data_IF_153279959408
#
_entry.id   IF_153279959408
#
_cell.length_a   1.000
_cell.length_b   1.000
_cell.length_c   1.000
_cell.angle_alpha   90.00
_cell.angle_beta   90.00
_cell.angle_gamma   90.00
#
_symmetry.space_group_name_H-M   'P 1'
#
loop_
_entity.id
_entity.type
_entity.pdbx_description
1 polymer ?
#
# COMPACT_ATOMS: atom_id res chain seq x y z
N UNK A 1 -22.82 -6.90 -1.05
CA UNK A 1 -23.52 -5.72 0.48
C UNK A 1 -24.12 -4.79 0.02
N UNK A 2 -23.95 -3.84 -0.89
CA UNK A 2 -24.62 -2.37 -0.67
C UNK A 2 -25.94 -3.12 -0.93
N UNK A 3 -27.13 -4.02 -1.33
CA UNK A 3 -28.42 -4.24 -0.76
C UNK A 3 -28.92 -4.74 0.26
N UNK A 4 -27.95 -5.34 0.93
CA UNK A 4 -27.76 -6.01 2.27
C UNK A 4 -28.07 -5.07 3.21
N UNK A 5 -27.02 -4.04 3.04
CA UNK A 5 -27.02 -2.32 3.88
C UNK A 5 -28.41 -1.87 3.61
N UNK A 6 -28.87 -1.78 2.22
CA UNK A 6 -29.90 -0.72 1.85
C UNK A 6 -31.12 -1.55 2.64
N UNK A 7 -31.26 -2.83 2.78
CA UNK A 7 -32.67 -3.82 3.38
C UNK A 7 -31.96 -3.35 4.93
N UNK A 8 -31.14 -3.37 5.55
CA UNK A 8 -30.86 -3.33 6.98
C UNK A 8 -31.34 -1.86 7.62
N UNK A 9 -31.02 -0.83 6.55
CA UNK A 9 -31.17 0.61 6.95
C UNK A 9 -32.66 1.39 7.04
N UNK A 10 -33.17 0.12 5.59
CA UNK A 10 -34.53 1.01 5.25
C UNK A 10 -35.60 0.12 6.32
N UNK A 11 -35.46 -0.84 6.72
CA UNK A 11 -36.43 -2.04 7.88
C UNK A 11 -36.23 -1.97 9.02
N UNK A 12 -35.15 -1.37 9.38
CA UNK A 12 -34.44 -1.70 10.82
C UNK A 12 -33.86 0.15 11.37
N UNK A 13 -34.40 0.96 10.52
CA UNK A 13 -33.39 1.89 10.60
C UNK A 13 -32.34 2.28 11.55
N UNK A 14 -31.40 3.12 12.64
CA UNK A 14 -30.62 3.41 13.00
C UNK A 14 -30.14 2.46 14.59
N UNK A 15 -31.50 1.84 14.93
CA UNK A 15 -31.42 0.74 15.56
C UNK A 15 -30.44 -0.56 14.92
N UNK A 16 -31.03 -1.36 13.51
CA UNK A 16 -30.51 -2.08 13.10
C UNK A 16 -29.32 -1.90 12.51
N UNK A 17 -28.66 -0.62 11.97
CA UNK A 17 -27.32 -0.06 11.49
C UNK A 17 -26.44 -0.44 12.86
N UNK A 18 -26.92 0.02 13.75
CA UNK A 18 -25.86 0.34 14.91
C UNK A 18 -25.34 -1.13 15.31
N UNK A 19 -26.61 -2.37 15.69
CA UNK A 19 -26.39 -3.69 15.75
C UNK A 19 -25.47 -3.91 14.44
N UNK A 20 -25.91 -3.84 13.32
CA UNK A 20 -24.88 -4.93 11.98
C UNK A 20 -23.65 -4.22 12.54
N UNK A 21 -23.28 -2.65 12.94
CA UNK A 21 -21.88 -2.28 12.90
C UNK A 21 -21.40 -3.16 13.96
N UNK A 22 -21.72 -3.26 15.00
CA UNK A 22 -21.37 -3.85 16.28
C UNK A 22 -20.11 -5.42 15.83
N UNK A 23 -21.61 -6.01 15.06
CA UNK A 23 -21.09 -7.44 14.21
C UNK A 23 -19.73 -7.20 13.25
N UNK A 24 -20.00 -6.26 12.46
CA UNK A 24 -18.64 -5.69 11.51
C UNK A 24 -17.47 -5.54 12.59
N UNK A 25 -17.38 -4.65 13.36
CA UNK A 25 -16.43 -4.54 14.05
C UNK A 25 -15.72 -5.76 14.54
N UNK A 26 -16.74 -6.78 15.30
CA UNK A 26 -15.94 -7.61 15.73
C UNK A 26 -15.02 -8.60 14.92
N UNK A 27 -16.20 -8.74 13.28
CA UNK A 27 -15.21 -9.43 12.36
C UNK A 27 -14.25 -8.54 12.16
N UNK A 28 -14.31 -7.62 11.89
CA UNK A 28 -12.61 -6.87 12.30
C UNK A 28 -11.72 -6.63 12.76
N UNK A 29 -11.61 -6.55 14.49
CA UNK A 29 -10.66 -6.76 15.08
C UNK A 29 -10.19 -8.12 15.37
N UNK A 30 -10.99 -9.13 15.02
CA UNK A 30 -10.08 -10.38 15.18
C UNK A 30 -9.79 -10.74 14.33
N UNK A 31 -10.16 -10.34 12.67
CA UNK A 31 -9.56 -10.41 11.59
C UNK A 31 -8.29 -9.76 11.80
N UNK A 32 -8.13 -9.33 11.66
CA UNK A 32 -6.83 -7.42 12.14
C UNK A 32 -5.82 -8.53 13.33
N UNK A 33 -6.23 -8.25 14.48
CA UNK A 33 -5.60 -8.85 15.20
C UNK A 33 -4.88 -10.28 15.16
N UNK A 34 -5.24 -11.54 14.91
CA UNK A 34 -5.02 -12.75 14.40
C UNK A 34 -3.54 -12.78 14.02
N UNK A 35 -3.81 -11.97 12.53
CA UNK A 35 -2.43 -12.24 11.92
C UNK A 35 -1.59 -11.24 12.52
N UNK A 36 -1.84 -9.78 12.71
CA UNK A 36 -0.23 -9.42 13.78
C UNK A 36 0.10 -10.23 14.91
N UNK A 37 -0.89 -10.56 15.59
CA UNK A 37 -0.13 -10.94 17.17
C UNK A 37 0.80 -12.57 16.82
N UNK A 38 -0.32 -13.40 15.50
CA UNK A 38 0.57 -14.68 14.71
C UNK A 38 2.00 -13.90 14.83
N UNK A 39 2.36 -13.10 13.72
CA UNK A 39 3.12 -12.55 13.19
C UNK A 39 4.97 -12.11 14.25
N UNK A 40 3.71 -11.35 15.48
CA UNK A 40 4.52 -10.74 16.42
C UNK A 40 5.15 -12.00 17.22
N UNK A 41 4.44 -13.04 17.19
CA UNK A 41 4.88 -14.70 18.08
C UNK A 41 6.09 -14.86 17.11
N UNK A 42 5.59 -15.12 15.76
CA UNK A 42 6.49 -15.22 15.11
C UNK A 42 8.40 -14.96 15.09
N UNK A 43 8.23 -13.56 15.32
CA UNK A 43 9.16 -13.49 15.04
C UNK A 43 10.39 -12.41 16.12
N UNK A 44 9.32 -12.57 17.44
CA UNK A 44 10.08 -12.15 18.58
C UNK A 44 9.23 -13.14 19.92
N UNK A 45 8.84 -13.88 19.63
CA UNK A 45 7.89 -15.04 20.09
C UNK A 45 7.09 -14.49 21.50
N UNK A 46 6.77 -13.11 21.22
CA UNK A 46 6.07 -12.43 21.83
C UNK A 46 4.41 -12.29 21.72
N UNK A 47 3.57 -12.28 22.28
CA UNK A 47 1.92 -11.77 21.55
C UNK A 47 1.43 -10.33 21.87
N UNK A 48 1.96 -9.51 22.08
CA UNK A 48 1.78 -8.33 22.42
C UNK A 48 2.80 -7.55 21.22
N UNK A 49 2.50 -7.17 20.38
CA UNK A 49 3.04 -6.45 19.09
C UNK A 49 3.67 -4.92 19.66
N UNK A 50 2.56 -4.48 20.35
CA UNK A 50 2.89 -3.07 20.78
C UNK A 50 3.68 -3.00 21.78
N UNK A 51 4.40 -3.98 22.01
CA UNK A 51 5.51 -4.15 23.09
C UNK A 51 6.93 -4.19 22.50
N UNK A 52 6.72 -5.01 21.69
CA UNK A 52 8.29 -5.36 20.82
C UNK A 52 8.44 -5.11 19.79
N UNK A 53 7.52 -4.18 19.16
CA UNK A 53 8.26 -3.90 17.84
C UNK A 53 9.59 -2.94 17.52
N UNK A 54 9.48 -2.04 18.56
CA UNK A 54 10.76 -1.06 19.20
C UNK A 54 11.96 -1.95 18.77
N UNK A 55 12.14 -3.24 19.18
CA UNK A 55 13.22 -4.27 18.56
C UNK A 55 13.30 -4.22 17.27
N UNK A 56 12.15 -4.60 16.74
CA UNK A 56 12.31 -5.31 15.00
C UNK A 56 12.43 -4.05 14.49
N UNK A 57 11.99 -2.39 15.02
CA UNK A 57 11.95 -1.14 14.31
C UNK A 57 13.84 -1.02 14.45
N UNK A 58 14.16 -1.56 15.30
CA UNK A 58 15.90 -1.53 15.38
C UNK A 58 16.54 -2.63 14.25
N UNK A 59 16.09 -3.71 14.00
CA UNK A 59 16.35 -4.69 13.30
C UNK A 59 15.91 -4.28 11.57
N UNK A 60 15.12 -3.03 11.44
CA UNK A 60 14.34 -3.16 10.28
C UNK A 60 15.93 -1.82 9.44
N UNK A 61 16.11 -0.77 10.47
CA UNK A 61 17.16 0.15 10.97
C UNK A 61 18.32 -0.23 10.24
N UNK A 62 18.55 -1.62 10.84
CA UNK A 62 19.81 -2.13 10.30
C UNK A 62 19.91 -2.56 8.92
N UNK A 63 18.78 -3.38 8.40
CA UNK A 63 18.17 -3.98 7.35
C UNK A 63 18.40 -2.27 6.32
N UNK A 64 17.82 -1.43 6.30
CA UNK A 64 17.77 -0.17 5.64
C UNK A 64 18.84 0.23 5.39
N UNK A 65 19.75 0.24 5.93
CA UNK A 65 21.43 0.65 6.26
C UNK A 65 22.27 0.18 5.35
N UNK A 66 22.26 -1.44 5.49
CA UNK A 66 22.87 -2.45 4.92
C UNK A 66 21.80 -2.49 2.87
N UNK A 67 20.97 -2.83 2.46
CA UNK A 67 20.02 -2.46 1.00
C UNK A 67 20.92 -1.42 0.57
N UNK A 68 20.76 0.03 2.07
CA UNK A 68 20.93 0.89 0.88
C UNK A 68 22.50 1.42 0.33
N UNK A 69 23.23 0.47 1.35
CA UNK A 69 24.46 0.14 1.07
C UNK A 69 25.08 -0.49 -0.58
N UNK A 70 24.18 -1.79 -0.72
CA UNK A 70 24.34 -2.80 -1.48
C UNK A 70 24.79 -2.36 -2.99
N UNK A 71 25.51 -2.37 -3.00
CA UNK A 71 25.76 -2.55 -4.65
C UNK A 71 24.60 -2.51 -6.01
N UNK A 72 24.27 -3.84 -6.14
CA UNK A 72 23.39 -3.91 -6.86
C UNK A 72 22.04 -2.92 -6.57
N UNK A 73 21.50 -2.29 -5.55
CA UNK A 73 20.72 -1.83 -5.54
C UNK A 73 20.69 -0.24 -5.82
N UNK A 74 22.32 0.31 -5.24
CA UNK A 74 22.00 1.63 -6.46
C UNK A 74 22.68 1.32 -7.64
N UNK A 75 22.89 0.28 -8.62
CA UNK A 75 22.75 0.41 -10.01
C UNK A 75 21.63 0.26 -10.29
N UNK A 76 20.65 -0.37 -9.89
CA UNK A 76 18.85 -0.27 -10.12
C UNK A 76 18.39 0.97 -9.58
N UNK A 77 19.03 1.57 -8.76
CA UNK A 77 18.45 3.18 -8.41
C UNK A 77 18.58 3.86 -9.82
N UNK A 78 20.15 3.75 -10.05
CA UNK A 78 20.97 4.58 -11.31
C UNK A 78 20.07 4.38 -12.60
N UNK A 79 19.68 3.18 -13.20
CA UNK A 79 19.06 2.62 -13.97
C UNK A 79 17.87 3.56 -13.86
N UNK A 80 16.99 3.51 -12.75
CA UNK A 80 15.92 4.41 -12.58
C UNK A 80 15.76 5.71 -12.75
N UNK A 81 16.91 6.93 -12.19
CA UNK A 81 17.62 7.79 -12.65
C UNK A 81 18.02 8.17 -13.80
N UNK A 82 18.59 7.12 -14.81
CA UNK A 82 18.79 7.87 -16.02
C UNK A 82 17.07 7.40 -16.72
N UNK A 83 16.14 6.35 -16.54
CA UNK A 83 15.38 6.43 -17.33
C UNK A 83 14.52 7.59 -17.07
N UNK A 84 14.05 7.69 -16.09
CA UNK A 84 13.30 9.08 -15.56
C UNK A 84 14.22 10.49 -16.10
N UNK A 85 15.52 10.58 -16.42
CA UNK A 85 15.91 11.81 -17.25
C UNK A 85 15.50 11.58 -18.34
N UNK A 86 16.11 10.73 -18.90
CA UNK A 86 15.19 9.95 -20.46
C UNK A 86 14.35 10.57 -20.85
N UNK A 87 13.58 10.08 -20.12
CA UNK A 87 12.20 10.18 -20.59
C UNK A 87 11.54 12.06 -20.02
N UNK A 88 12.03 12.64 -18.99
CA UNK A 88 12.04 13.98 -19.04
C UNK A 88 12.91 14.97 -20.24
N UNK A 89 13.70 14.33 -20.93
CA UNK A 89 14.24 14.69 -22.50
C UNK A 89 13.08 14.86 -23.12
N UNK A 90 12.76 13.64 -23.74
CA UNK A 90 11.61 13.22 -24.66
C UNK A 90 10.48 13.88 -24.46
N UNK A 91 9.97 13.83 -23.05
CA UNK A 91 8.69 15.00 -22.83
C UNK A 91 8.37 16.18 -23.16
N UNK A 92 10.14 16.71 -23.55
CA UNK A 92 10.02 18.24 -24.36
C UNK A 92 9.65 18.45 -25.61
N UNK A 93 9.73 17.28 -26.65
CA UNK A 93 9.22 17.41 -27.55
C UNK A 93 8.43 15.47 -28.08
N UNK A 94 7.23 15.38 -27.50
CA UNK A 94 7.20 14.22 -27.35
C UNK A 94 6.78 13.59 -28.96
N UNK A 95 6.42 14.47 -29.65
CA UNK A 95 5.80 13.85 -31.09
C UNK A 95 7.12 13.13 -32.07
N UNK A 96 8.25 14.24 -32.27
CA UNK A 96 9.58 14.04 -32.44
C UNK A 96 10.07 12.52 -31.71
N UNK A 97 9.90 12.61 -30.64
CA UNK A 97 10.70 11.49 -29.83
C UNK A 97 9.60 10.30 -29.95
N UNK A 98 8.44 10.11 -30.23
CA UNK A 98 7.37 9.23 -30.67
C UNK A 98 7.69 8.73 -32.03
N UNK A 99 8.33 9.56 -33.04
CA UNK A 99 8.60 9.06 -34.48
C UNK A 99 10.04 8.42 -34.18
N UNK A 100 11.05 9.17 -33.43
CA UNK A 100 12.47 8.70 -33.61
C UNK A 100 12.67 7.37 -32.99
N UNK A 101 11.85 7.13 -31.68
CA UNK A 101 11.93 5.62 -30.86
C UNK A 101 11.04 4.66 -31.45
N UNK A 102 10.36 4.90 -32.40
CA UNK A 102 9.22 3.97 -33.23
C UNK A 102 10.38 3.46 -34.66
N UNK A 103 10.83 3.97 -35.19
CA UNK A 103 11.50 4.05 -36.17
C UNK A 103 12.46 3.22 -35.53
N UNK A 104 13.48 3.59 -34.66
CA UNK A 104 14.40 2.94 -34.25
C UNK A 104 13.94 1.68 -33.59
N UNK A 105 13.38 1.44 -33.23
CA UNK A 105 12.78 -0.06 -32.40
C UNK A 105 12.27 -1.04 -33.90
N UNK A 106 11.75 -0.12 -35.07
CA UNK A 106 11.26 -1.27 -36.31
C UNK A 106 12.52 -0.98 -37.08
N UNK A 107 13.64 -0.37 -36.78
CA UNK A 107 14.80 -0.39 -37.59
C UNK A 107 15.88 -2.19 -36.46
N UNK A 108 15.65 -1.57 -35.25
CA UNK A 108 16.15 -2.82 -34.37
C UNK A 108 15.12 -4.92 -35.02
N UNK A 109 14.64 -4.47 -35.46
CA UNK A 109 13.22 -5.83 -35.37
C UNK A 109 13.88 -6.35 -36.67
N UNK A 110 13.78 -5.13 -38.17
CA UNK A 110 14.20 -5.18 -39.08
C UNK A 110 15.71 -6.31 -39.56
N UNK A 111 17.01 -5.69 -38.64
CA UNK A 111 18.35 -5.69 -38.39
C UNK A 111 18.19 -7.22 -37.47
N UNK A 112 17.54 -7.71 -36.65
CA UNK A 112 17.34 -8.69 -35.88
C UNK A 112 17.00 -10.03 -37.09
N UNK A 113 16.09 -9.94 -37.51
CA UNK A 113 15.21 -10.47 -38.54
C UNK A 113 16.14 -11.18 -39.82
N UNK A 114 17.25 -9.86 -40.22
CA UNK A 114 18.15 -10.15 -41.40
C UNK A 114 19.28 -10.51 -40.54
N UNK A 115 19.40 -10.78 -39.71
CA UNK A 115 20.78 -11.31 -39.23
C UNK A 115 20.09 -12.97 -38.42
N UNK A 116 19.15 -13.26 -38.37
CA UNK A 116 19.07 -14.65 -38.21
C UNK A 116 19.61 -15.15 -36.70
N UNK A 117 20.58 -14.95 -36.39
CA UNK A 117 21.86 -14.69 -35.06
C UNK A 117 20.99 -15.42 -33.81
N UNK A 118 20.12 -14.29 -33.51
CA UNK A 118 19.47 -14.04 -32.08
C UNK A 118 17.72 -14.04 -32.31
N UNK A 119 17.15 -15.48 -31.51
CA UNK A 119 15.92 -15.66 -31.88
C UNK A 119 14.84 -14.88 -30.90
N UNK A 120 15.80 -15.40 -29.68
CA UNK A 120 15.37 -14.89 -28.20
C UNK A 120 15.51 -12.77 -28.61
N UNK A 121 16.31 -12.56 -28.97
CA UNK A 121 16.27 -10.50 -29.40
C UNK A 121 15.27 -10.40 -30.27
N UNK A 122 15.16 -10.91 -30.79
CA UNK A 122 13.89 -10.59 -32.13
C UNK A 122 12.58 -10.54 -31.53
N UNK A 123 12.21 -12.37 -30.84
CA UNK A 123 11.38 -12.31 -29.78
C UNK A 123 10.78 -11.14 -28.84
N UNK A 124 11.73 -10.91 -28.38
CA UNK A 124 11.99 -9.49 -27.19
C UNK A 124 11.77 -8.35 -28.04
N UNK A 125 12.17 -8.10 -29.31
CA UNK A 125 12.26 -7.04 -29.65
C UNK A 125 10.83 -6.56 -30.85
N UNK A 126 10.61 -7.64 -31.14
CA UNK A 126 8.70 -7.81 -31.67
C UNK A 126 7.92 -7.48 -30.59
N UNK A 127 7.90 -8.09 -29.20
CA UNK A 127 7.04 -7.89 -27.78
C UNK A 127 7.11 -6.23 -27.79
N UNK A 128 8.24 -6.20 -27.95
CA UNK A 128 8.21 -4.26 -27.19
C UNK A 128 7.62 -3.27 -28.63
N UNK A 129 7.83 -4.00 -29.59
CA UNK A 129 7.07 -3.19 -30.97
C UNK A 129 5.21 -3.38 -30.58
N UNK A 130 5.05 -4.93 -30.69
CA UNK A 130 3.76 -4.80 -30.32
C UNK A 130 2.71 -4.09 -28.81
N UNK A 131 3.77 -3.58 -27.97
CA UNK A 131 3.63 -3.42 -26.93
C UNK A 131 3.88 -1.79 -26.92
N UNK A 132 4.42 -0.95 -28.17
CA UNK A 132 4.55 0.43 -28.16
C UNK A 132 3.23 1.18 -28.00
N UNK A 133 3.51 2.54 -27.65
CA UNK A 133 2.04 3.29 -27.79
C UNK A 133 1.65 3.34 -29.06
N UNK A 134 0.24 3.46 -29.06
CA UNK A 134 -0.62 3.76 -30.38
C UNK A 134 -0.18 4.98 -30.79
N UNK A 135 -0.35 5.96 -30.14
CA UNK A 135 -0.31 7.34 -30.47
C UNK A 135 0.20 8.32 -29.80
N UNK A 136 1.11 9.34 -30.08
CA UNK A 136 1.76 10.22 -29.18
C UNK A 136 1.28 10.43 -28.11
N UNK A 137 -0.39 10.38 -27.57
CA UNK A 137 -0.34 10.88 -25.99
C UNK A 137 -0.83 9.39 -25.34
N UNK A 138 -0.80 8.44 -25.85
CA UNK A 138 -0.74 7.06 -24.99
C UNK A 138 0.76 7.27 -24.95
N UNK A 139 1.92 7.33 -25.56
CA UNK A 139 3.46 7.63 -25.83
C UNK A 139 3.93 8.41 -24.45
N UNK A 140 3.18 9.98 -24.57
CA UNK A 140 3.37 11.11 -23.44
C UNK A 140 2.92 10.50 -22.18
N UNK A 141 1.76 9.65 -21.80
CA UNK A 141 1.36 8.87 -20.75
C UNK A 141 2.16 8.07 -20.13
N UNK A 142 2.66 6.96 -20.92
CA UNK A 142 3.95 6.36 -20.71
C UNK A 142 5.36 6.96 -20.45
N UNK A 143 5.59 8.24 -21.07
CA UNK A 143 6.87 9.24 -20.52
C UNK A 143 6.64 9.51 -19.35
N UNK A 144 5.48 9.91 -18.86
CA UNK A 144 5.13 10.63 -17.92
C UNK A 144 5.52 8.65 -16.82
N UNK A 145 4.77 8.19 -17.09
CA UNK A 145 4.79 6.67 -16.03
C UNK A 145 6.42 6.53 -15.59
N UNK A 146 7.51 6.88 -16.81
CA UNK A 146 8.76 6.39 -16.92
C UNK A 146 9.16 7.52 -15.71
N UNK A 147 9.15 9.02 -16.11
CA UNK A 147 9.39 10.13 -15.22
C UNK A 147 9.21 9.68 -13.51
N UNK A 148 7.78 9.46 -13.28
CA UNK A 148 7.44 8.78 -11.96
C UNK A 148 8.29 7.64 -11.43
N UNK A 149 9.54 6.95 -12.36
CA UNK A 149 10.43 6.07 -11.66
C UNK A 149 11.31 6.74 -11.11
N UNK A 150 11.36 8.17 -10.90
CA UNK A 150 12.92 8.99 -10.33
C UNK A 150 12.03 8.75 -8.77
N UNK A 151 11.49 8.78 -8.48
CA UNK A 151 10.51 8.71 -7.00
C UNK A 151 11.56 6.79 -6.36
N UNK A 152 11.50 5.97 -7.49
CA UNK A 152 11.84 4.81 -6.81
C UNK A 152 13.82 4.86 -7.44
N UNK A 153 14.33 5.98 -7.88
CA UNK A 153 15.79 6.07 -7.58
C UNK A 153 16.25 6.87 -6.46
N UNK A 154 15.40 7.02 -5.61
CA UNK A 154 15.59 7.71 -4.09
C UNK A 154 15.27 6.32 -3.25
N UNK A 155 16.35 6.21 -2.45
CA UNK A 155 15.95 5.45 -0.95
C UNK A 155 14.57 5.81 -0.19
N UNK A 156 13.68 4.75 0.56
CA UNK A 156 12.87 5.12 1.21
C UNK A 156 13.13 5.55 2.24
N UNK A 157 12.63 6.82 3.19
CA UNK A 157 12.47 7.57 4.54
C UNK A 157 12.87 6.13 5.03
N UNK A 158 13.87 6.48 6.14
CA UNK A 158 14.23 5.89 6.93
C UNK A 158 13.10 5.25 7.99
N UNK A 159 12.39 4.07 8.20
CA UNK A 159 11.56 4.07 9.42
C UNK A 159 11.35 4.66 11.12
N UNK A 160 12.33 4.87 11.45
CA UNK A 160 12.80 5.09 12.60
C UNK A 160 12.97 6.53 12.83
N UNK A 161 12.69 7.21 11.06
CA UNK A 161 12.87 8.84 11.22
C UNK A 161 11.63 9.16 11.19
N UNK A 162 11.44 10.02 12.51
CA UNK A 162 9.67 10.80 12.55
C UNK A 162 9.50 11.73 11.84
N UNK A 163 10.66 12.67 11.78
CA UNK A 163 10.60 13.98 11.06
C UNK A 163 11.96 14.00 9.98
N UNK A 164 11.76 13.55 8.92
CA UNK A 164 13.11 13.38 7.71
C UNK A 164 13.23 14.67 7.14
N UNK A 165 14.02 15.20 6.77
CA UNK A 165 14.70 16.73 6.22
C UNK A 165 16.02 16.33 5.88
N UNK A 166 16.83 17.43 5.23
CA UNK A 166 17.92 17.49 4.84
C UNK A 166 18.75 18.33 5.77
N UNK A 167 17.80 19.12 6.07
CA UNK A 167 18.40 20.57 7.33
C UNK A 167 17.10 20.73 8.06
N UNK A 168 17.58 21.33 9.21
CA UNK A 168 16.30 21.64 10.07
C UNK A 168 15.07 22.57 9.78
N UNK A 169 15.12 23.29 8.70
CA UNK A 169 14.33 24.03 8.36
C UNK A 169 12.96 23.05 7.41
N UNK A 170 13.37 21.74 6.84
CA UNK A 170 12.79 20.51 6.72
C UNK A 170 12.62 20.13 7.19
N UNK A 171 13.28 19.71 8.62
CA UNK A 171 12.29 19.03 9.80
C UNK A 171 11.81 19.35 10.54
N UNK A 172 11.45 21.06 10.49
CA UNK A 172 10.37 21.91 10.96
C UNK A 172 9.51 21.82 10.36
N UNK A 173 9.69 21.88 9.24
CA UNK A 173 8.60 21.75 8.14
C UNK A 173 7.71 20.66 8.17
N UNK A 174 8.10 19.42 8.18
CA UNK A 174 7.77 18.28 8.82
C UNK A 174 6.81 18.05 9.94
N UNK A 175 7.66 18.07 11.01
CA UNK A 175 7.18 18.63 12.39
C UNK A 175 5.71 20.01 12.17
N UNK A 176 5.81 20.90 11.58
CA UNK A 176 4.49 21.48 11.82
C UNK A 176 3.82 20.97 10.76
N UNK A 177 3.72 20.16 9.20
CA UNK A 177 3.29 19.67 8.84
C UNK A 177 2.31 18.46 9.88
N UNK A 178 2.97 17.71 10.31
CA UNK A 178 2.62 16.41 11.28
C UNK A 178 1.47 16.83 12.25
N UNK A 179 1.83 18.14 13.02
CA UNK A 179 0.85 19.13 14.00
C UNK A 179 -0.21 19.17 13.61
N UNK A 180 -0.30 20.26 12.14
CA UNK A 180 -1.58 20.43 11.47
C UNK A 180 -2.50 19.45 11.08
N UNK A 181 -1.55 18.31 10.56
CA UNK A 181 -2.29 16.43 10.08
C UNK A 181 -2.80 16.47 11.31
N UNK A 182 -2.34 16.47 12.65
CA UNK A 182 -2.92 15.59 14.01
C UNK A 182 -4.08 16.67 14.05
N UNK A 183 -4.15 18.07 14.07
CA UNK A 183 -4.98 18.52 14.47
C UNK A 183 -6.62 19.04 13.36
N UNK A 184 -6.08 18.59 12.09
CA UNK A 184 -7.20 18.46 11.17
C UNK A 184 -7.48 16.96 11.22
N UNK A 185 -6.93 15.96 11.58
CA UNK A 185 -7.81 15.16 11.68
C UNK A 185 -8.57 14.89 13.20
N UNK A 186 -8.15 15.35 14.25
CA UNK A 186 -8.85 15.29 15.76
C UNK A 186 -10.43 16.17 15.11
N UNK A 187 -10.17 17.33 14.50
CA UNK A 187 -11.21 18.23 14.61
C UNK A 187 -11.99 17.86 13.39
N UNK A 188 -11.64 17.01 12.27
CA UNK A 188 -12.54 16.92 11.06
C UNK A 188 -12.82 15.26 11.76
N UNK A 189 -12.55 14.10 12.81
CA UNK A 189 -13.19 13.47 13.28
C UNK A 189 -14.36 13.65 14.08
N UNK A 190 -14.03 14.13 15.23
CA UNK A 190 -14.79 15.05 15.96
C UNK A 190 -16.37 16.23 15.25
N UNK A 191 -15.81 16.53 14.19
CA UNK A 191 -17.35 16.99 13.55
C UNK A 191 -18.09 16.02 12.27
N UNK A 192 -17.76 14.31 12.24
CA UNK A 192 -18.16 13.74 11.58
C UNK A 192 -19.53 13.90 11.99
N UNK A 193 -20.74 13.60 10.96
CA UNK A 193 -22.30 14.12 11.30
C UNK A 193 -22.62 12.64 11.25
N UNK A 194 -22.06 11.79 11.07
CA UNK A 194 -22.30 9.73 11.33
C UNK A 194 -22.51 9.93 12.61
N UNK A 195 -20.87 10.56 12.94
CA UNK A 195 -20.54 10.23 14.59
C UNK A 195 -21.55 10.93 15.93
N UNK A 196 -22.09 12.10 15.07
CA UNK A 196 -22.78 13.17 16.15
C UNK A 196 -23.91 12.84 16.29
N UNK A 197 -24.75 12.08 15.02
CA UNK A 197 -26.32 11.86 15.38
C UNK A 197 -26.37 10.49 16.60
N UNK A 198 -25.24 9.92 16.58
CA UNK A 198 -25.03 8.40 17.53
C UNK A 198 -25.85 9.20 18.76
N UNK A 199 -25.44 10.54 19.42
CA UNK A 199 -25.13 11.06 20.48
C UNK A 199 -26.75 10.90 21.04
N UNK A 200 -27.74 11.13 19.73
CA UNK A 200 -28.70 11.67 19.83
C UNK A 200 -29.78 10.52 20.06
N UNK A 201 -29.15 9.01 20.20
CA UNK A 201 -29.92 7.88 20.53
C UNK A 201 -29.48 7.12 21.61
N UNK A 202 -28.47 7.44 22.67
CA UNK A 202 -28.45 7.55 24.01
C UNK A 202 -29.55 7.85 25.07
N UNK A 203 -29.75 6.87 25.80
CA UNK A 203 -30.81 7.35 26.90
C UNK A 203 -29.77 8.38 27.47
N UNK A 204 -29.05 8.69 28.36
CA UNK A 204 -28.36 9.60 29.11
C UNK A 204 -27.02 9.92 28.59
N UNK A 205 -26.32 11.07 29.63
CA UNK A 205 -25.39 11.75 28.79
C UNK A 205 -24.64 11.21 29.66
N UNK A 206 -25.05 10.27 30.63
CA UNK A 206 -23.84 9.16 31.50
C UNK A 206 -23.27 7.97 30.47
N UNK A 207 -24.62 7.74 29.73
CA UNK A 207 -24.63 6.51 28.69
C UNK A 207 -23.75 6.44 27.73
N UNK A 208 -23.73 7.93 26.62
CA UNK A 208 -22.99 8.69 26.41
C UNK A 208 -21.39 8.97 26.52
N UNK A 209 -21.43 9.49 27.81
CA UNK A 209 -19.73 9.25 28.33
C UNK A 209 -19.77 8.13 28.31
N UNK A 210 -19.93 6.84 28.70
CA UNK A 210 -19.58 5.58 28.76
C UNK A 210 -19.30 5.16 27.10
N UNK A 211 -20.01 5.59 26.85
CA UNK A 211 -19.99 4.93 24.80
C UNK A 211 -18.17 5.40 24.35
N UNK A 212 -18.77 6.89 24.64
CA UNK A 212 -16.86 7.13 24.43
C UNK A 212 -16.06 6.82 24.91
N UNK A 213 -15.96 6.36 26.53
CA UNK A 213 -14.61 5.70 26.62
C UNK A 213 -14.35 4.38 25.99
N UNK A 214 -15.73 3.63 26.03
CA UNK A 214 -15.17 2.53 25.31
C UNK A 214 -14.83 2.03 23.76
N UNK A 215 -15.44 3.15 22.99
CA UNK A 215 -15.07 3.58 21.73
C UNK A 215 -13.46 4.20 21.63
N UNK A 216 -13.19 4.89 22.72
CA UNK A 216 -12.03 5.31 22.75
C UNK A 216 -10.84 4.23 22.63
N UNK A 217 -11.16 3.22 23.75
CA UNK A 217 -10.43 2.14 24.21
C UNK A 217 -10.32 1.41 22.91
N UNK A 218 -11.05 0.98 22.58
CA UNK A 218 -10.78 0.02 21.21
C UNK A 218 -10.59 1.17 19.59
N UNK A 219 -10.48 1.97 19.69
CA UNK A 219 -10.03 2.96 18.52
C UNK A 219 -8.71 2.82 18.78
N UNK A 220 -7.93 3.10 20.12
CA UNK A 220 -6.42 3.62 20.53
C UNK A 220 -6.07 1.68 20.21
N UNK A 221 -6.77 0.73 21.10
CA UNK A 221 -6.23 -0.58 20.60
C UNK A 221 -6.02 -1.18 19.13
N UNK A 222 -6.47 -0.79 18.35
CA UNK A 222 -6.23 -0.63 16.76
C UNK A 222 -5.33 -0.05 15.88
N UNK A 223 -5.08 1.27 16.02
CA UNK A 223 -4.50 2.90 15.58
C UNK A 223 -2.92 2.51 16.53
N UNK A 224 -3.06 2.07 18.08
CA UNK A 224 -1.56 1.10 18.46
C UNK A 224 -1.00 0.15 17.95
N UNK A 225 -1.60 -0.28 17.37
CA UNK A 225 -1.15 -1.85 16.60
C UNK A 225 -0.50 -1.36 15.24
N UNK A 226 -1.20 -0.39 14.54
CA UNK A 226 -0.23 -0.47 13.29
C UNK A 226 0.86 -0.11 12.48
N UNK A 227 1.25 0.34 13.69
CA UNK A 227 2.64 0.79 13.74
C UNK A 227 3.39 -0.59 13.74
N UNK A 228 2.95 -1.48 15.04
CA UNK A 228 3.77 -2.42 14.96
C UNK A 228 3.56 -3.37 13.66
N UNK A 229 2.33 -3.63 13.41
CA UNK A 229 1.89 -4.39 12.11
C UNK A 229 2.67 -3.54 10.60
N UNK A 230 2.83 -2.23 10.88
CA UNK A 230 4.14 -1.58 10.05
C UNK A 230 5.44 -1.97 9.38
N UNK A 231 5.71 -2.17 10.80
CA UNK A 231 7.53 -2.63 11.06
C UNK A 231 7.53 -4.16 11.15
N UNK A 232 6.84 -5.01 11.33
CA UNK A 232 7.19 -6.55 11.22
C UNK A 232 6.55 -6.83 10.56
N UNK A 233 6.03 -6.26 8.95
CA UNK A 233 5.74 -6.79 8.01
C UNK A 233 7.27 -5.98 7.03
N UNK A 234 7.48 -4.86 7.37
CA UNK A 234 8.65 -4.70 6.58
C UNK A 234 9.91 -5.14 7.37
N UNK A 235 9.97 -5.61 8.31
CA UNK A 235 10.95 -6.70 8.76
C UNK A 235 10.53 -7.80 7.69
N UNK A 236 9.71 -8.54 7.53
CA UNK A 236 9.67 -9.50 6.41
C UNK A 236 10.47 -9.37 5.06
N UNK A 237 9.91 -8.22 4.42
CA UNK A 237 10.18 -7.76 3.10
C UNK A 237 11.21 -7.29 3.28
N UNK A 238 11.90 -6.67 4.32
CA UNK A 238 13.84 -6.01 3.72
C UNK A 238 14.30 -7.85 4.16
N UNK A 239 13.81 -8.71 5.06
CA UNK A 239 14.87 -9.73 5.52
C UNK A 239 15.07 -10.75 4.87
N UNK A 240 13.33 -11.53 4.00
CA UNK A 240 12.96 -12.24 3.01
C UNK A 240 12.95 -12.56 1.68
N UNK A 241 12.48 -11.30 1.66
CA UNK A 241 12.21 -10.67 0.02
C UNK A 241 13.51 -10.17 -0.63
N UNK A 242 13.62 -8.75 -0.08
CA UNK A 242 14.92 -8.20 -0.79
C UNK A 242 16.37 -9.23 -0.58
N UNK A 243 16.99 -9.27 -1.85
CA UNK A 243 18.21 -10.30 -2.00
C UNK A 243 18.05 -11.84 -1.73
N UNK A 244 16.49 -11.97 -2.09
CA UNK A 244 16.21 -13.54 -2.63
C UNK A 244 16.70 -13.39 -4.34
N UNK A 245 16.03 -15.11 -4.71
CA UNK A 245 16.04 -14.77 -6.30
C UNK A 245 14.70 -14.94 -6.26
N UNK A 246 14.75 -14.43 -7.88
CA UNK A 246 13.19 -14.31 -8.34
C UNK A 246 12.21 -15.30 -8.18
N UNK A 247 13.27 -16.38 -8.49
CA UNK A 247 12.80 -17.97 -9.02
C UNK A 247 12.44 -18.78 -7.51
N UNK A 248 13.11 -17.74 -6.70
CA UNK A 248 12.79 -18.81 -5.22
C UNK A 248 11.60 -18.56 -4.62
N UNK A 249 10.72 -16.82 -4.60
CA UNK A 249 10.19 -16.31 -3.98
C UNK A 249 9.14 -17.03 -3.30
N UNK A 250 7.86 -16.11 -2.15
CA UNK A 250 7.04 -16.99 -1.67
C UNK A 250 6.27 -17.05 -2.71
N UNK A 251 5.03 -17.90 -2.90
CA UNK A 251 3.65 -18.13 -3.45
C UNK A 251 2.73 -16.76 -2.96
N UNK A 252 3.06 -16.29 -2.54
CA UNK A 252 1.77 -15.16 -1.63
C UNK A 252 2.21 -14.06 -2.89
N UNK A 253 3.49 -13.90 -3.65
CA UNK A 253 4.12 -12.39 -4.09
C UNK A 253 3.22 -12.61 -5.11
N UNK A 254 3.63 -14.21 -6.10
CA UNK A 254 2.81 -14.22 -7.34
C UNK A 254 1.31 -13.94 -7.36
N UNK A 255 0.53 -14.77 -6.38
CA UNK A 255 -0.53 -14.41 -6.25
C UNK A 255 -1.30 -13.02 -6.17
N UNK A 256 -0.40 -12.14 -5.41
CA UNK A 256 -1.04 -10.97 -5.19
C UNK A 256 -0.94 -10.32 -6.42
N UNK A 257 0.25 -10.24 -7.22
CA UNK A 257 0.66 -9.69 -8.76
C UNK A 257 -0.11 -10.46 -9.31
N UNK A 258 -0.48 -11.06 -9.35
CA UNK A 258 -1.76 -11.63 -10.53
C UNK A 258 -3.22 -11.42 -10.30
N UNK A 259 -3.39 -10.71 -8.87
CA UNK A 259 -4.91 -10.06 -8.81
C UNK A 259 -4.33 -8.80 -9.35
N UNK A 260 -3.02 -7.94 -8.45
CA UNK A 260 -2.89 -5.96 -9.70
C UNK A 260 -1.61 -6.28 -9.46
N UNK A 261 -0.88 -5.73 -10.39
CA UNK A 261 0.40 -5.32 -9.80
C UNK A 261 0.67 -3.91 -9.72
N UNK A 262 -0.58 -3.32 -9.31
CA UNK A 262 -0.11 -2.03 -8.18
C UNK A 262 -0.38 -2.17 -7.07
N UNK A 263 -0.91 -3.42 -6.09
CA UNK A 263 -0.60 -3.76 -5.50
C UNK A 263 0.69 -4.37 -4.97
N UNK A 264 1.26 -5.34 -5.85
CA UNK A 264 2.56 -6.22 -5.60
C UNK A 264 2.79 -6.23 -6.81
N UNK A 265 4.58 -5.77 -7.33
CA UNK A 265 4.94 -6.47 -8.32
C UNK A 265 6.33 -6.51 -7.99
N UNK A 266 7.37 -6.92 -8.33
CA UNK A 266 8.75 -7.23 -8.15
C UNK A 266 9.30 -7.39 -10.08
N UNK A 267 9.90 -6.62 -10.60
CA UNK A 267 10.04 -6.55 -11.77
C UNK A 267 12.14 -6.37 -11.85
N UNK A 268 12.54 -7.35 -12.36
CA UNK A 268 13.77 -7.27 -13.04
C UNK A 268 14.20 -6.22 -13.47
N UNK A 269 15.06 -5.28 -13.23
CA UNK A 269 15.30 -3.98 -13.61
C UNK A 269 16.73 -4.53 -14.68
N UNK A 270 18.01 -5.07 -13.96
CA UNK A 270 18.99 -5.30 -13.92
C UNK A 270 19.43 -6.37 -14.70
N UNK A 271 18.40 -7.73 -14.87
CA UNK A 271 18.19 -8.88 -14.93
C UNK A 271 19.26 -9.98 -14.25
N UNK A 272 19.38 -9.56 -13.57
CA UNK A 272 20.69 -10.27 -12.36
C UNK A 272 19.92 -11.38 -11.32
N UNK A 273 18.29 -11.56 -11.58
CA UNK A 273 17.38 -12.71 -11.07
C UNK A 273 17.65 -12.74 -9.75
N UNK A 274 17.80 -11.40 -9.28
CA UNK A 274 17.96 -11.07 -7.03
C UNK A 274 17.05 -9.87 -7.34
N UNK A 275 15.96 -9.78 -6.18
CA UNK A 275 15.31 -8.89 -5.92
C UNK A 275 16.03 -7.84 -5.36
N UNK A 276 16.18 -6.67 -5.89
CA UNK A 276 16.09 -5.16 -5.34
C UNK A 276 15.24 -4.74 -4.78
N UNK A 277 15.14 -3.76 -3.62
CA UNK A 277 14.19 -3.11 -2.90
C UNK A 277 13.52 -1.58 -4.05
N UNK A 278 14.30 -1.42 -4.49
CA UNK A 278 14.34 -0.41 -5.91
C UNK A 278 13.05 -1.15 -6.34
N UNK A 279 12.92 -2.42 -6.45
CA UNK A 279 12.04 -2.87 -7.50
C UNK A 279 11.04 -3.74 -7.43
N UNK A 280 11.00 -3.46 -6.09
CA UNK A 280 9.77 -3.86 -5.43
C UNK A 280 9.05 -2.99 -5.41
N UNK A 281 7.89 -2.91 -6.21
CA UNK A 281 6.42 -1.94 -5.92
C UNK A 281 5.48 -2.82 -4.81
N UNK A 282 4.91 -2.13 -3.39
CA UNK A 282 4.08 -2.60 -2.35
C UNK A 282 2.51 -1.47 -2.76
N UNK A 283 1.87 -1.87 -3.18
CA UNK A 283 0.21 -0.92 -2.81
C UNK A 283 0.24 -0.80 -1.05
N UNK A 284 -0.22 0.18 -1.01
CA UNK A 284 -0.44 0.69 0.84
C UNK A 284 -1.23 -0.18 1.32
N UNK A 285 -2.60 -0.62 0.58
CA UNK A 285 -3.42 -0.95 1.01
C UNK A 285 -3.36 -3.16 0.99
N UNK A 286 -2.25 -3.33 0.09
CA UNK A 286 -2.14 -4.84 0.66
C UNK A 286 -1.06 -5.55 1.80
N UNK A 287 -0.74 -4.12 2.71
CA UNK A 287 0.32 -4.61 4.31
C UNK A 287 -0.46 -5.59 5.16
N UNK A 288 -2.37 -4.93 5.18
CA UNK A 288 -3.39 -5.50 6.31
C UNK A 288 -3.35 -6.51 5.53
N UNK A 289 -4.07 -6.72 4.03
CA UNK A 289 -4.69 -8.05 3.40
C UNK A 289 -3.56 -9.04 3.15
N UNK A 290 -2.03 -9.15 2.88
CA UNK A 290 -1.72 -9.90 2.46
C UNK A 290 -0.94 -10.54 3.93
N UNK A 291 -1.13 -10.02 4.93
CA UNK A 291 -0.46 -10.49 6.78
C UNK A 291 -0.55 -11.47 6.73
N UNK A 292 -1.70 -12.32 6.68
CA UNK A 292 -2.10 -13.47 6.79
C UNK A 292 -0.87 -14.54 6.15
N UNK A 293 -0.92 -14.47 4.66
CA UNK A 293 0.11 -15.22 3.93
C UNK A 293 1.62 -14.69 4.39
N UNK A 294 1.92 -13.50 4.74
CA UNK A 294 3.16 -13.56 4.79
C UNK A 294 3.59 -13.87 6.46
N UNK A 295 2.26 -14.12 7.30
CA UNK A 295 2.50 -14.70 8.87
C UNK A 295 2.63 -16.31 8.41
N UNK A 296 2.41 -16.52 7.18
CA UNK A 296 2.27 -18.42 6.85
C UNK A 296 1.02 -18.79 7.07
N UNK A 297 -0.05 -18.26 7.63
CA UNK A 297 -1.86 -18.51 7.84
C UNK A 297 -2.25 -19.45 7.05
N UNK A 298 -3.28 -20.14 7.75
CA UNK A 298 -4.24 -20.34 6.28
C UNK A 298 -5.20 -19.53 5.72
N UNK A 299 -4.95 -20.18 4.41
CA UNK A 299 -6.17 -19.55 3.99
C UNK A 299 -7.41 -18.76 4.10
N UNK A 300 -8.24 -19.56 4.97
CA UNK A 300 -8.98 -18.91 5.87
C UNK A 300 -9.30 -17.86 6.28
N UNK A 301 -8.00 -17.38 7.39
CA UNK A 301 -7.59 -16.49 7.95
C UNK A 301 -7.45 -14.99 6.90
N UNK A 302 -6.84 -15.82 5.51
CA UNK A 302 -6.75 -14.52 4.59
C UNK A 302 -8.38 -14.01 4.19
N UNK A 303 -9.57 -15.16 4.12
CA UNK A 303 -10.66 -14.95 3.84
C UNK A 303 -10.96 -14.05 4.87
N UNK A 304 -11.36 -14.04 6.19
CA UNK A 304 -11.26 -13.30 7.45
C UNK A 304 -11.25 -12.54 7.26
N UNK A 305 -9.72 -11.99 7.07
CA UNK A 305 -9.25 -10.64 6.93
C UNK A 305 -9.75 -9.90 5.53
N UNK A 306 -9.75 -10.08 4.24
CA UNK A 306 -11.03 -9.84 3.37
C UNK A 306 -12.70 -9.41 3.92
N UNK A 307 -12.83 -10.05 4.56
CA UNK A 307 -14.49 -10.15 5.14
C UNK A 307 -14.33 -8.66 6.52
N UNK A 308 -13.12 -8.84 7.15
CA UNK A 308 -12.69 -7.59 8.06
C UNK A 308 -12.83 -6.11 6.95
N UNK A 309 -11.75 -6.01 6.04
CA UNK A 309 -11.73 -5.45 5.31
C UNK A 309 -13.17 -4.78 4.43
N UNK A 310 -14.00 -5.73 4.02
CA UNK A 310 -15.27 -5.60 3.39
C UNK A 310 -16.67 -5.11 4.88
N UNK A 311 -16.18 -5.41 5.64
CA UNK A 311 -16.99 -5.00 7.09
C UNK A 311 -16.60 -3.57 7.43
N UNK A 312 -15.30 -3.82 7.42
CA UNK A 312 -15.07 -1.94 7.82
C UNK A 312 -15.62 -0.82 6.91
N UNK A 313 -15.58 -1.44 5.12
CA UNK A 313 -15.79 -0.21 4.18
C UNK A 313 -17.66 -0.28 4.56
N UNK A 314 -18.35 -1.16 4.63
CA UNK A 314 -19.70 -1.57 4.85
C UNK A 314 -19.98 -0.70 5.69
N UNK A 315 -19.66 -0.76 7.09
CA UNK A 315 -19.82 0.11 8.54
C UNK A 315 -19.92 1.34 8.75
N UNK A 316 -19.21 2.04 7.81
CA UNK A 316 -18.94 3.31 7.15
C UNK A 316 -20.06 3.99 6.22
N UNK A 317 -20.14 2.79 5.05
CA UNK A 317 -21.22 3.54 3.93
C UNK A 317 -22.41 3.40 4.68
N UNK A 318 -22.94 2.49 5.49
CA UNK A 318 -24.44 2.50 6.01
C UNK A 318 -24.74 3.77 6.83
N UNK A 319 -23.27 4.51 7.90
CA UNK A 319 -23.49 5.62 8.75
C UNK A 319 -23.73 6.54 7.99
N UNK A 320 -23.20 6.93 6.68
CA UNK A 320 -23.19 7.85 5.73
C UNK A 320 -24.48 8.26 4.88
N UNK A 321 -25.06 7.09 4.78
CA UNK A 321 -26.00 6.78 3.77
C UNK A 321 -27.26 7.22 4.97
N UNK A 322 -27.55 6.56 6.12
CA UNK A 322 -28.89 7.18 6.97
C UNK A 322 -28.10 8.61 7.32
N UNK A 323 -27.09 9.35 7.40
CA UNK A 323 -26.69 10.58 7.53
C UNK A 323 -27.48 11.70 6.49
N UNK A 324 -27.29 10.75 5.53
CA UNK A 324 -27.48 11.88 4.27
C UNK A 324 -29.51 11.60 3.91
N UNK A 325 -29.94 10.53 4.11
CA UNK A 325 -31.46 10.37 4.46
C UNK A 325 -32.25 11.03 5.29
N UNK A 326 -31.31 11.30 6.81
CA UNK A 326 -32.13 11.50 7.92
C UNK A 326 -31.76 13.53 7.31
N UNK A 327 -30.27 13.79 6.34
CA UNK A 327 -30.80 15.56 6.64
C UNK A 327 -31.46 15.41 4.80
N UNK A 328 -32.03 14.82 4.30
CA UNK A 328 -33.11 15.17 2.76
C UNK A 328 -34.57 15.03 3.76
N UNK A 329 -34.29 14.62 4.31
CA UNK A 329 -36.16 14.47 5.20
C UNK A 329 -36.27 15.36 6.27
N UNK A 330 -35.36 15.93 6.41
CA UNK A 330 -35.90 17.39 7.66
C UNK A 330 -35.25 18.48 6.29
#
# INVERSE_FOLDING_TARGET
GLAGILVCSFLGGMRAVTWTQVAQYIILIVAYMIPVVWLSVKQTGFPVPQLVYGQQLTKVTELEKKINADPKELEVRQIFKDRAAAAIEKLKAPEAAFAADKAALEAKVAELKASGSDPAGLAAAEGRLAKFPADVAAYTAFLNGEKGLAARANPPRPHAAPFPGKDEAAKDKARLNFLTLTFTLMLGTAALPHILMRFYTTPSVREARNSVTWSLFFIFLLYFTAPALAVLVKFVMYNDIVGSQIASLPAWVANWSAVDAKLLSITDINMDGIVQLAEVRIGKDIVVLATPEIAGLPYVVSGMVAAGGLAAALSTSDGLLLTMANALSH
#
